data_IF_626788677325
#
_entry.id   IF_626788677325
#
_cell.length_a   1.000
_cell.length_b   1.000
_cell.length_c   1.000
_cell.angle_alpha   90.00
_cell.angle_beta   90.00
_cell.angle_gamma   90.00
#
_symmetry.space_group_name_H-M   'P 1'
#
loop_
_entity.id
_entity.type
_entity.pdbx_description
1 polymer ?
#
# COMPACT_ATOMS: atom_id res chain seq x y z
N UNK A 1 12.94 11.97 32.37
CA UNK A 1 12.59 12.37 32.07
C UNK A 1 12.58 12.69 30.38
N UNK A 2 12.17 11.71 29.64
CA UNK A 2 12.11 11.67 28.10
C UNK A 2 11.85 13.08 28.07
N UNK A 3 12.58 13.78 26.64
CA UNK A 3 12.36 15.41 26.34
C UNK A 3 11.11 14.51 25.25
N UNK A 4 9.70 15.31 25.46
CA UNK A 4 8.81 15.45 24.12
C UNK A 4 9.45 16.03 23.43
N UNK A 5 9.94 15.57 21.89
CA UNK A 5 10.16 15.76 20.83
C UNK A 5 8.99 17.12 20.35
N UNK A 6 9.41 17.99 19.51
CA UNK A 6 8.23 18.79 19.20
C UNK A 6 8.05 17.77 17.93
N UNK A 7 6.57 18.36 17.31
CA UNK A 7 6.06 17.31 16.12
C UNK A 7 7.07 17.84 15.12
N UNK A 8 7.44 18.91 14.84
CA UNK A 8 8.58 19.15 13.62
C UNK A 8 9.67 18.20 13.32
N UNK A 9 10.54 17.57 15.09
CA UNK A 9 11.37 17.29 14.57
C UNK A 9 10.86 15.41 14.28
N UNK A 10 10.14 14.93 14.61
CA UNK A 10 9.47 13.89 13.68
C UNK A 10 9.01 14.20 13.01
N UNK A 11 8.71 14.70 12.13
CA UNK A 11 8.35 14.62 10.92
C UNK A 11 9.46 15.02 9.50
N UNK A 12 10.50 15.69 10.50
CA UNK A 12 11.88 16.08 9.66
C UNK A 12 12.90 14.99 9.59
N UNK A 13 12.50 13.68 10.51
CA UNK A 13 13.28 12.46 11.10
C UNK A 13 12.45 11.20 10.08
N UNK A 14 11.18 11.31 9.73
CA UNK A 14 10.13 10.93 8.63
C UNK A 14 10.69 11.04 7.54
N UNK A 15 10.45 12.61 6.99
CA UNK A 15 11.23 12.62 5.50
C UNK A 15 12.86 12.48 5.52
N UNK A 16 13.41 12.36 6.25
CA UNK A 16 14.74 11.59 5.91
C UNK A 16 14.83 9.89 5.94
N UNK A 17 13.89 9.17 5.88
CA UNK A 17 13.58 7.87 6.47
C UNK A 17 14.29 7.00 4.97
N UNK A 18 14.42 6.03 4.65
CA UNK A 18 14.54 5.45 3.07
C UNK A 18 13.35 5.15 2.91
N UNK A 19 13.16 5.19 1.64
CA UNK A 19 11.82 4.21 1.33
C UNK A 19 11.86 2.60 1.00
N UNK A 20 10.82 1.82 1.51
CA UNK A 20 11.30 0.35 2.20
C UNK A 20 11.91 -0.04 3.30
N UNK A 21 11.98 1.00 3.88
CA UNK A 21 12.42 0.89 5.79
C UNK A 21 11.37 0.26 6.28
N UNK A 22 11.45 -0.43 7.50
CA UNK A 22 10.10 -0.93 8.25
C UNK A 22 8.89 -0.13 8.52
N UNK A 23 9.01 0.78 8.78
CA UNK A 23 8.15 1.62 8.93
C UNK A 23 7.27 1.95 7.77
N UNK A 24 7.71 2.16 6.99
CA UNK A 24 6.98 2.68 5.72
C UNK A 24 6.37 1.12 4.79
N UNK A 25 7.60 -0.02 5.20
CA UNK A 25 6.59 -1.10 5.14
C UNK A 25 5.19 -1.25 5.27
N UNK A 26 5.05 -1.06 6.73
CA UNK A 26 4.35 -1.67 7.63
C UNK A 26 3.09 -0.37 7.36
N UNK A 27 3.11 0.82 7.21
CA UNK A 27 2.36 1.44 6.62
C UNK A 27 1.75 1.81 5.35
N UNK A 28 2.70 1.18 4.68
CA UNK A 28 1.92 0.84 2.93
C UNK A 28 2.29 2.18 1.98
N UNK A 29 1.71 2.08 1.20
CA UNK A 29 1.91 3.29 -0.05
C UNK A 29 2.95 2.96 -1.17
N UNK A 30 3.70 4.04 -1.73
CA UNK A 30 4.47 3.79 -2.64
C UNK A 30 5.95 3.86 -1.85
N UNK A 31 5.82 4.68 -0.57
CA UNK A 31 7.36 4.55 0.00
C UNK A 31 7.45 3.27 0.78
N UNK A 32 6.45 2.32 0.71
CA UNK A 32 6.95 1.26 1.10
C UNK A 32 7.81 0.01 0.73
N UNK A 33 7.67 0.70 -0.98
CA UNK A 33 8.68 -0.08 -1.83
C UNK A 33 10.18 0.76 -1.79
N UNK A 34 11.50 -0.27 -1.62
CA UNK A 34 12.61 0.44 -2.29
C UNK A 34 12.54 0.98 -3.78
N UNK A 35 13.54 2.16 -3.88
CA UNK A 35 13.36 2.98 -5.34
C UNK A 35 13.69 1.09 -5.84
N UNK A 36 14.77 0.39 -5.75
CA UNK A 36 14.92 -0.84 -6.81
C UNK A 36 13.44 -1.45 -7.30
N UNK A 37 13.35 -1.65 -6.32
CA UNK A 37 11.72 -2.45 -6.31
C UNK A 37 10.32 -1.65 -7.18
N UNK A 38 10.31 -0.44 -6.82
CA UNK A 38 10.18 0.24 -7.77
C UNK A 38 10.06 0.28 -9.25
N UNK A 39 11.49 0.54 -9.41
CA UNK A 39 11.95 0.11 -11.06
C UNK A 39 11.89 -1.15 -11.72
N UNK A 40 11.78 -1.84 -10.69
CA UNK A 40 11.71 -3.44 -10.84
C UNK A 40 10.46 -3.79 -11.48
N UNK A 41 8.92 -3.19 -10.79
CA UNK A 41 8.25 -2.89 -10.98
C UNK A 41 7.46 -2.47 -12.38
N UNK A 42 8.26 -1.36 -12.39
CA UNK A 42 7.73 -0.80 -14.20
C UNK A 42 8.43 -1.91 -15.08
N UNK A 43 9.60 -1.92 -14.61
CA UNK A 43 10.19 -3.21 -16.26
C UNK A 43 9.55 -4.07 -15.98
N UNK A 44 9.04 -4.76 -15.33
CA UNK A 44 8.21 -5.65 -15.42
C UNK A 44 6.71 -5.67 -16.17
N UNK A 45 6.37 -4.76 -15.79
CA UNK A 45 5.06 -4.28 -16.15
C UNK A 45 5.61 -3.61 -18.12
N UNK A 46 6.66 -2.90 -17.98
CA UNK A 46 6.95 -2.61 -19.71
C UNK A 46 7.12 -3.83 -20.57
N UNK A 47 7.80 -5.06 -20.03
CA UNK A 47 7.86 -6.51 -20.43
C UNK A 47 7.08 -6.98 -20.92
N UNK A 48 6.01 -6.76 -19.71
CA UNK A 48 4.82 -7.99 -20.30
C UNK A 48 4.32 -7.04 -21.26
N UNK A 49 4.24 -5.70 -21.05
CA UNK A 49 2.77 -5.43 -22.21
C UNK A 49 3.61 -5.01 -23.41
N UNK A 50 4.86 -4.64 -23.18
CA UNK A 50 5.71 -5.49 -25.05
C UNK A 50 5.03 -6.48 -25.67
N UNK A 51 5.29 -7.52 -24.95
CA UNK A 51 4.75 -9.21 -25.37
C UNK A 51 3.16 -9.26 -25.45
N UNK A 52 2.54 -8.36 -24.75
CA UNK A 52 1.21 -8.63 -25.47
C UNK A 52 1.28 -7.61 -26.66
N UNK A 53 1.54 -6.87 -26.45
CA UNK A 53 1.49 -6.19 -28.40
C UNK A 53 1.75 -6.77 -29.06
N UNK A 54 3.08 -7.50 -28.77
CA UNK A 54 3.95 -8.49 -30.09
C UNK A 54 3.09 -9.59 -30.39
N UNK A 55 2.28 -10.35 -29.34
CA UNK A 55 1.46 -11.86 -29.61
C UNK A 55 0.17 -10.53 -30.30
N UNK A 56 -0.26 -9.77 -30.73
CA UNK A 56 -1.39 -9.06 -31.24
C UNK A 56 -2.33 -9.01 -30.34
N UNK A 57 -2.02 -8.43 -29.17
CA UNK A 57 -3.14 -7.79 -27.98
C UNK A 57 -3.99 -8.10 -27.90
N UNK A 58 -4.39 -10.17 -28.21
CA UNK A 58 -5.47 -10.69 -27.59
C UNK A 58 -5.49 -11.04 -26.29
N UNK A 59 -6.50 -10.79 -25.10
CA UNK A 59 -6.70 -11.27 -24.03
C UNK A 59 -6.37 -10.03 -22.93
N UNK A 60 -6.52 -10.66 -22.09
CA UNK A 60 -6.58 -9.46 -21.02
C UNK A 60 -5.18 -8.85 -20.83
N UNK A 61 -4.96 -6.96 -20.73
CA UNK A 61 -4.03 -6.68 -21.12
C UNK A 61 -3.08 -6.90 -19.65
N UNK A 62 -1.64 -6.75 -19.26
CA UNK A 62 -0.82 -6.69 -18.06
C UNK A 62 -1.55 -5.83 -17.57
N UNK A 63 -1.44 -5.68 -15.95
CA UNK A 63 -2.00 -4.54 -15.12
C UNK A 63 -0.35 -4.26 -14.37
N UNK A 64 -0.37 -2.68 -14.04
CA UNK A 64 0.70 -3.21 -13.26
C UNK A 64 0.40 -3.55 -11.73
N UNK A 65 1.78 -3.69 -11.22
CA UNK A 65 1.83 -4.00 -9.75
C UNK A 65 1.33 -2.81 -8.72
N UNK A 66 0.17 -2.65 -8.55
CA UNK A 66 -0.19 -1.43 -7.32
C UNK A 66 0.91 -1.71 -6.28
N UNK A 67 1.37 -0.23 -5.53
CA UNK A 67 1.31 -0.16 -4.22
C UNK A 67 0.63 -1.19 -2.99
N UNK A 68 1.26 -1.47 -2.18
CA UNK A 68 0.85 -1.60 -0.70
C UNK A 68 -0.44 -0.84 -0.48
N UNK A 69 -1.66 -0.93 0.17
CA UNK A 69 -2.51 -0.54 0.31
C UNK A 69 -2.23 0.57 1.74
N UNK A 70 -2.25 1.82 1.64
CA UNK A 70 -2.13 2.28 2.89
C UNK A 70 -2.51 1.36 4.12
N UNK A 71 -1.77 1.37 5.26
CA UNK A 71 -2.37 0.79 6.30
C UNK A 71 -3.77 1.51 7.02
N UNK A 72 -3.69 2.88 7.00
CA UNK A 72 -5.19 3.12 7.58
C UNK A 72 -6.41 3.13 6.50
N UNK A 73 -6.48 3.03 5.55
CA UNK A 73 -6.92 2.51 4.56
C UNK A 73 -7.79 0.98 4.86
N UNK A 74 -6.61 0.34 4.93
CA UNK A 74 -7.16 -1.18 5.44
C UNK A 74 -7.73 -0.86 6.59
N UNK A 75 -6.96 -0.80 8.09
CA UNK A 75 -7.69 -0.65 9.26
C UNK A 75 -9.45 0.33 8.87
N UNK A 76 -9.05 1.48 8.45
CA UNK A 76 -10.66 1.65 8.21
C UNK A 76 -11.96 1.17 7.35
N UNK A 77 -11.56 -0.22 6.72
CA UNK A 77 -11.77 -1.22 6.11
C UNK A 77 -12.62 -2.03 6.29
N UNK A 78 -11.53 -2.05 7.83
CA UNK A 78 -11.96 -3.60 8.60
C UNK A 78 -12.85 -3.12 9.70
N UNK A 79 -12.80 -1.89 9.98
CA UNK A 79 -13.37 -1.45 10.98
C UNK A 79 -15.08 -1.17 10.68
N UNK A 80 -15.06 -0.68 9.19
CA UNK A 80 -16.53 -0.81 8.31
C UNK A 80 -17.57 -2.10 8.10
N UNK A 81 -15.90 -2.93 8.35
CA UNK A 81 -16.33 -4.85 8.00
C UNK A 81 -17.18 -5.29 9.28
N UNK A 82 -16.53 -4.42 10.52
CA UNK A 82 -16.59 -4.84 12.04
C UNK A 82 -18.22 -4.63 12.68
N UNK A 83 -18.14 -3.45 11.95
CA UNK A 83 -19.75 -3.06 12.32
C UNK A 83 -20.78 -3.27 11.71
N UNK A 84 -20.57 -3.46 10.28
CA UNK A 84 -21.68 -4.17 9.64
C UNK A 84 -21.93 -5.22 9.99
N UNK A 85 -20.82 -6.44 10.75
CA UNK A 85 -20.61 -7.50 10.99
C UNK A 85 -21.84 -7.68 12.58
N UNK A 86 -21.29 -6.39 13.65
CA UNK A 86 -22.24 -6.53 14.40
C UNK A 86 -23.88 -5.87 14.83
N UNK A 87 -23.75 -5.47 13.33
CA UNK A 87 -25.40 -4.73 13.34
C UNK A 87 -26.03 -5.66 12.43
N UNK A 88 -25.40 -6.95 11.98
CA UNK A 88 -25.83 -8.33 11.82
C UNK A 88 -26.25 -9.10 12.67
N UNK A 89 -25.21 -9.40 13.74
CA UNK A 89 -25.68 -10.46 15.00
C UNK A 89 -26.14 -9.97 15.81
N UNK A 90 -26.39 -8.15 15.89
CA UNK A 90 -27.64 -7.59 16.86
C UNK A 90 -29.16 -7.86 16.32
N UNK A 91 -29.28 -7.99 14.99
CA UNK A 91 -30.69 -8.17 14.27
C UNK A 91 -30.85 -9.49 13.95
N UNK A 92 -30.01 -10.41 14.11
CA UNK A 92 -30.13 -12.12 14.36
C UNK A 92 -30.04 -12.70 15.18
N UNK A 93 -29.95 -12.49 16.69
CA UNK A 93 -29.05 -12.65 17.41
C UNK A 93 -30.48 -13.13 19.10
N UNK A 94 -31.82 -12.93 18.21
CA UNK A 94 -33.51 -13.08 18.38
C UNK A 94 -34.11 -14.28 17.77
#
# INVERSE_FOLDING_TARGET
MEPHRELSEVLDLLGCLPSGCALFRDMGGDDAFTLEALFLREIEYDVRALGHGLGGGKGTPPKKIPAPEPAHLVRAREQRADEKLQRFLARHSA
#
